data_IF_394801919095
#
_entry.id   IF_394801919095
#
_cell.length_a   1.000
_cell.length_b   1.000
_cell.length_c   1.000
_cell.angle_alpha   90.00
_cell.angle_beta   90.00
_cell.angle_gamma   90.00
#
_symmetry.space_group_name_H-M   'P 1'
#
loop_
_entity.id
_entity.type
_entity.pdbx_description
1 polymer ?
#
# COMPACT_ATOMS: atom_id res chain seq x y z
N UNK A 1 -16.08 -16.07 4.87
CA UNK A 1 -16.76 -17.39 5.09
C UNK A 1 -16.62 -17.77 6.75
N UNK A 2 -16.11 -17.55 7.75
CA UNK A 2 -16.41 -17.58 9.37
C UNK A 2 -18.31 -17.17 9.59
N UNK A 3 -18.58 -16.22 9.51
CA UNK A 3 -20.24 -15.43 8.87
C UNK A 3 -20.89 -16.95 8.78
N UNK A 4 -20.68 -16.83 7.30
CA UNK A 4 -21.31 -17.08 6.60
C UNK A 4 -21.63 -19.46 6.63
N UNK A 5 -20.40 -19.44 7.29
CA UNK A 5 -20.32 -20.64 7.77
C UNK A 5 -21.24 -21.02 9.35
N UNK A 6 -21.70 -19.94 10.02
CA UNK A 6 -22.21 -19.86 11.27
C UNK A 6 -23.70 -19.05 10.73
N UNK A 7 -24.49 -19.36 9.66
CA UNK A 7 -25.67 -19.46 8.87
C UNK A 7 -25.98 -17.81 8.68
N UNK A 8 -25.33 -16.78 8.13
CA UNK A 8 -25.14 -16.03 7.94
C UNK A 8 -25.47 -15.97 6.30
N UNK A 9 -26.85 -14.70 5.66
CA UNK A 9 -26.74 -14.71 4.64
C UNK A 9 -25.62 -13.95 3.84
N UNK A 10 -25.18 -12.73 4.46
CA UNK A 10 -24.28 -11.65 3.99
C UNK A 10 -23.45 -11.12 5.43
N UNK A 11 -22.46 -10.51 4.66
CA UNK A 11 -21.70 -10.00 5.99
C UNK A 11 -21.24 -8.55 5.21
N UNK A 12 -22.21 -7.22 6.57
CA UNK A 12 -22.44 -6.16 6.52
C UNK A 12 -20.56 -5.50 6.65
N UNK A 13 -20.12 -4.45 6.15
CA UNK A 13 -19.21 -3.96 6.67
C UNK A 13 -19.00 -2.44 6.77
N UNK A 14 -18.16 -1.70 7.71
CA UNK A 14 -18.39 -0.16 7.44
C UNK A 14 -17.51 0.57 6.40
N UNK A 15 -17.18 -0.34 5.87
CA UNK A 15 -15.72 0.18 4.38
C UNK A 15 -16.78 1.07 3.34
N UNK A 16 -16.11 1.88 3.79
CA UNK A 16 -16.36 3.36 2.48
C UNK A 16 -16.37 2.94 1.10
N UNK A 17 -17.06 2.04 0.49
CA UNK A 17 -16.75 1.05 -0.61
C UNK A 17 -18.37 0.70 -1.32
N UNK A 18 -18.28 0.49 -3.25
CA UNK A 18 -19.80 -0.07 -3.35
C UNK A 18 -19.60 -1.23 -4.23
N UNK A 19 -20.94 -2.18 -4.32
CA UNK A 19 -20.79 -3.41 -4.85
C UNK A 19 -22.14 -2.58 -6.18
N UNK A 20 -21.23 -3.38 -7.39
CA UNK A 20 -22.89 -3.58 -8.48
C UNK A 20 -22.44 -4.82 -9.07
N UNK A 21 -23.50 -5.31 -9.55
CA UNK A 21 -23.59 -6.93 -10.54
C UNK A 21 -24.51 -6.38 -12.28
N UNK A 22 -23.54 -7.43 -12.63
CA UNK A 22 -24.47 -7.54 -13.85
C UNK A 22 -24.47 -8.92 -14.31
N UNK A 23 -25.60 -9.28 -15.37
CA UNK A 23 -25.48 -10.58 -15.78
C UNK A 23 -24.87 -10.75 -16.88
N UNK A 24 -24.08 -11.53 -17.29
CA UNK A 24 -23.74 -11.74 -18.61
C UNK A 24 -23.96 -13.44 -19.32
N UNK A 25 -24.83 -14.11 -19.66
CA UNK A 25 -25.65 -15.11 -19.96
C UNK A 25 -26.37 -15.45 -18.50
N UNK A 26 -25.56 -16.98 -18.18
CA UNK A 26 -26.52 -17.37 -16.77
C UNK A 26 -25.20 -17.07 -15.33
N UNK A 27 -24.05 -16.01 -15.50
CA UNK A 27 -23.28 -15.76 -15.07
C UNK A 27 -23.57 -14.44 -14.31
N UNK A 28 -23.95 -14.02 -13.04
CA UNK A 28 -23.46 -12.91 -12.01
C UNK A 28 -22.27 -13.17 -11.59
N UNK A 29 -21.91 -11.70 -12.56
CA UNK A 29 -20.38 -10.61 -12.01
C UNK A 29 -20.59 -9.87 -11.37
N UNK A 30 -19.85 -9.47 -9.91
CA UNK A 30 -19.77 -8.43 -9.41
C UNK A 30 -18.80 -7.53 -9.52
N UNK A 31 -19.08 -6.48 -9.20
CA UNK A 31 -18.00 -5.14 -9.40
C UNK A 31 -17.43 -4.97 -7.90
N UNK A 32 -16.25 -4.41 -7.61
CA UNK A 32 -15.84 -3.47 -6.23
C UNK A 32 -15.57 -2.14 -7.05
N UNK A 33 -16.85 -1.21 -6.33
CA UNK A 33 -16.39 0.42 -6.71
C UNK A 33 -16.09 0.78 -5.90
N UNK A 34 -15.31 2.49 -5.91
CA UNK A 34 -15.18 3.14 -4.84
C UNK A 34 -16.34 3.63 -4.07
N UNK A 35 -16.04 4.26 -3.04
CA UNK A 35 -17.23 4.49 -2.14
C UNK A 35 -17.35 6.23 -2.72
N UNK A 36 -18.69 7.02 -2.32
CA UNK A 36 -19.02 8.32 -2.89
C UNK A 36 -18.06 9.56 -2.14
N UNK A 37 -17.43 9.18 -1.31
CA UNK A 37 -17.11 10.23 -0.26
C UNK A 37 -15.29 9.94 -0.63
N UNK A 38 -14.96 10.83 -1.65
CA UNK A 38 -13.35 10.76 -2.40
C UNK A 38 -12.18 10.96 -1.39
N UNK A 39 -12.97 11.11 -0.42
CA UNK A 39 -11.14 11.71 0.87
C UNK A 39 -11.70 9.89 1.92
N UNK A 40 -12.65 9.42 1.74
CA UNK A 40 -12.87 7.63 2.53
C UNK A 40 -12.70 6.44 1.89
N UNK A 41 -12.78 6.83 -0.19
CA UNK A 41 -12.56 5.58 -0.33
C UNK A 41 -11.39 4.66 0.00
N UNK A 42 -12.43 3.10 0.28
CA UNK A 42 -10.88 2.43 1.08
C UNK A 42 -11.71 1.03 0.52
N UNK A 43 -11.66 0.89 -1.25
CA UNK A 43 -11.69 -0.28 -1.96
C UNK A 43 -10.54 -1.02 -2.04
N UNK A 44 -9.09 -0.66 -1.71
CA UNK A 44 -8.08 -0.98 -2.03
C UNK A 44 -8.06 -2.12 -0.44
N UNK A 45 -8.55 -1.68 0.38
CA UNK A 45 -8.46 -2.63 1.51
C UNK A 45 -8.97 -4.23 1.21
N UNK A 46 -10.20 -3.74 0.43
CA UNK A 46 -10.88 -5.53 -0.46
C UNK A 46 -10.74 -5.67 -1.83
N UNK A 47 -9.20 -5.39 -2.23
CA UNK A 47 -8.83 -5.98 -2.98
C UNK A 47 -8.29 -7.19 -3.56
N UNK A 48 -7.99 -7.65 -1.97
CA UNK A 48 -8.09 -9.42 -2.31
C UNK A 48 -9.46 -10.15 -1.96
N UNK A 49 -10.64 -9.88 -2.51
CA UNK A 49 -12.01 -10.34 -1.70
C UNK A 49 -11.97 -10.83 -3.46
N UNK A 50 -12.91 -12.13 -3.46
CA UNK A 50 -12.99 -12.90 -4.99
C UNK A 50 -14.71 -13.15 -5.25
N UNK A 51 -14.97 -13.17 -6.19
CA UNK A 51 -16.37 -12.86 -7.00
C UNK A 51 -17.14 -13.33 -5.60
N UNK A 52 -16.99 -14.41 -5.26
CA UNK A 52 -18.20 -15.48 -4.12
C UNK A 52 -18.43 -14.51 -2.74
N UNK A 53 -16.93 -14.09 -2.35
CA UNK A 53 -16.82 -13.19 -1.19
C UNK A 53 -17.78 -11.88 -1.61
N UNK A 54 -17.88 -11.39 -3.00
CA UNK A 54 -18.08 -9.91 -2.65
C UNK A 54 -19.40 -10.39 -3.16
N UNK A 55 -20.13 -11.38 -3.60
CA UNK A 55 -21.48 -11.42 -3.53
C UNK A 55 -22.26 -11.67 -2.40
N UNK A 56 -21.49 -11.76 -1.70
CA UNK A 56 -22.15 -12.21 0.13
C UNK A 56 -21.68 -10.68 1.01
N UNK A 57 -21.25 -9.84 0.62
CA UNK A 57 -20.75 -8.33 1.18
C UNK A 57 -21.45 -7.43 1.34
N UNK A 58 -22.14 -6.85 1.72
CA UNK A 58 -22.58 -5.32 1.60
C UNK A 58 -21.76 -4.03 2.75
N UNK A 59 -22.18 -3.24 1.58
CA UNK A 59 -21.19 -1.97 2.23
C UNK A 59 -22.27 -0.88 2.61
N UNK A 60 -22.77 -0.91 3.37
CA UNK A 60 -24.15 0.40 4.12
C UNK A 60 -23.92 1.64 3.95
N UNK A 61 -22.61 2.23 4.50
CA UNK A 61 -22.09 3.39 3.76
C UNK A 61 -21.38 3.90 3.23
N UNK A 62 -21.09 3.26 2.07
CA UNK A 62 -20.39 3.12 0.65
C UNK A 62 -21.15 4.39 -0.21
N UNK A 63 -22.50 4.51 -0.11
CA UNK A 63 -23.02 5.58 -0.92
C UNK A 63 -23.60 7.09 -0.13
N UNK A 64 -22.74 6.72 0.91
CA UNK A 64 -22.65 8.16 1.86
C UNK A 64 -21.16 8.68 2.37
N UNK A 65 -21.52 10.38 2.16
CA UNK A 65 -20.24 10.96 2.65
C UNK A 65 -19.91 10.90 3.81
N UNK A 66 -19.08 10.62 4.28
CA UNK A 66 -18.33 10.68 6.19
C UNK A 66 -19.17 11.21 7.48
N UNK A 67 -19.31 12.54 6.76
CA UNK A 67 -20.40 13.41 7.49
C UNK A 67 -22.08 13.32 8.07
N UNK A 68 -22.24 12.87 6.74
CA UNK A 68 -23.83 11.93 6.67
C UNK A 68 -23.68 10.75 7.79
N UNK A 69 -23.05 9.75 7.33
CA UNK A 69 -22.81 8.90 8.49
C UNK A 69 -22.93 9.50 9.65
N UNK A 70 -22.14 10.20 10.34
CA UNK A 70 -21.56 10.44 11.28
C UNK A 70 -23.29 11.61 12.05
N UNK A 71 -23.50 12.03 10.79
CA UNK A 71 -25.47 13.23 11.52
C UNK A 71 -26.17 11.90 11.68
N UNK A 72 -25.76 11.02 10.78
CA UNK A 72 -27.16 9.72 11.01
C UNK A 72 -27.04 9.33 12.44
N UNK A 73 -25.53 9.02 12.78
CA UNK A 73 -24.99 8.43 14.14
C UNK A 73 -25.48 9.08 15.26
N UNK A 74 -25.20 10.09 14.88
CA UNK A 74 -26.07 10.68 15.99
C UNK A 74 -27.36 11.20 16.46
N UNK A 75 -28.23 11.28 14.87
CA UNK A 75 -29.79 11.12 14.71
C UNK A 75 -30.18 10.43 16.07
N UNK A 76 -29.16 9.07 15.65
CA UNK A 76 -29.87 7.64 16.29
C UNK A 76 -29.41 7.25 18.07
N UNK A 77 -28.64 8.53 18.50
CA UNK A 77 -28.10 8.58 19.70
C UNK A 77 -26.72 6.75 19.98
N UNK A 78 -26.23 6.88 18.44
CA UNK A 78 -25.11 5.89 18.95
C UNK A 78 -23.77 6.16 19.43
N UNK A 79 -23.57 5.55 20.28
CA UNK A 79 -22.43 5.80 21.21
C UNK A 79 -20.69 5.96 20.70
N UNK A 80 -20.63 5.73 19.40
CA UNK A 80 -19.71 5.18 18.59
C UNK A 80 -19.56 6.93 17.56
N UNK A 81 -21.07 7.72 17.73
CA UNK A 81 -21.07 8.81 16.73
C UNK A 81 -20.10 10.05 16.63
N UNK A 82 -19.33 10.39 17.81
CA UNK A 82 -18.17 10.96 17.91
C UNK A 82 -17.13 10.24 18.26
N UNK A 83 -17.07 9.22 17.87
CA UNK A 83 -15.77 8.56 17.74
C UNK A 83 -14.78 9.28 16.45
N UNK A 84 -13.73 9.41 16.96
CA UNK A 84 -12.67 9.61 16.29
C UNK A 84 -12.16 8.21 15.17
N UNK A 85 -11.68 8.62 13.91
CA UNK A 85 -11.21 7.39 13.08
C UNK A 85 -10.22 6.73 13.67
N UNK A 86 -10.18 5.29 13.80
CA UNK A 86 -9.01 4.83 14.38
C UNK A 86 -7.59 4.54 13.65
N UNK A 87 -7.36 5.76 14.61
CA UNK A 87 -5.91 5.76 13.79
C UNK A 87 -4.98 4.39 14.37
N UNK A 88 -4.67 3.55 13.55
CA UNK A 88 -4.11 1.91 14.26
C UNK A 88 -4.01 0.54 13.04
N UNK A 89 -3.79 -0.15 13.62
CA UNK A 89 -4.32 -1.30 13.15
C UNK A 89 -5.48 -2.27 13.22
N UNK A 90 -5.96 -1.94 12.64
CA UNK A 90 -7.69 -3.17 12.85
C UNK A 90 -7.45 -4.12 13.63
N UNK A 91 -8.73 -4.08 14.44
CA UNK A 91 -8.85 -5.01 15.57
C UNK A 91 -7.61 -4.92 16.28
N UNK A 92 -6.84 -4.14 16.54
CA UNK A 92 -5.77 -4.15 17.65
C UNK A 92 -5.75 -2.72 18.65
N UNK A 93 -6.63 -2.00 17.98
CA UNK A 93 -6.24 -0.41 18.26
C UNK A 93 -4.87 0.66 17.96
N UNK A 94 -4.95 1.56 19.08
CA UNK A 94 -4.43 2.31 18.71
C UNK A 94 -2.56 1.65 19.38
N UNK A 95 -2.36 1.11 18.56
CA UNK A 95 -0.91 0.71 18.66
C UNK A 95 0.43 1.49 17.63
N UNK A 96 1.52 1.92 18.05
CA UNK A 96 2.33 2.75 17.31
C UNK A 96 2.91 1.35 16.26
N UNK A 97 2.88 1.10 15.47
CA UNK A 97 3.34 0.18 14.62
C UNK A 97 4.80 -0.60 14.76
N UNK A 98 5.82 0.39 15.00
CA UNK A 98 7.07 -0.01 15.25
C UNK A 98 6.95 -0.66 16.72
N UNK A 99 6.18 -0.67 17.65
CA UNK A 99 6.00 -0.88 18.88
C UNK A 99 5.11 -2.80 18.81
N UNK A 100 4.39 -2.67 17.94
CA UNK A 100 3.86 -3.69 17.89
C UNK A 100 4.76 -4.75 16.72
N UNK A 101 5.63 -4.43 15.93
CA UNK A 101 6.15 -5.17 15.02
C UNK A 101 7.56 -5.75 16.14
N UNK A 102 7.80 -5.06 17.17
CA UNK A 102 8.68 -5.06 17.73
C UNK A 102 8.72 -6.85 19.13
N UNK A 103 7.09 -7.12 18.90
CA UNK A 103 6.98 -7.84 19.81
C UNK A 103 7.26 -9.52 18.91
N UNK A 104 7.51 -9.43 18.11
CA UNK A 104 7.79 -10.59 17.03
C UNK A 104 9.15 -10.00 16.46
N UNK A 105 9.76 -9.59 15.85
CA UNK A 105 10.91 -8.75 15.22
C UNK A 105 11.55 -7.80 16.13
N UNK A 106 12.56 -8.89 16.73
CA UNK A 106 13.47 -8.47 17.96
C UNK A 106 14.32 -7.04 16.86
N UNK A 107 14.43 -5.78 17.24
CA UNK A 107 15.61 -5.00 17.03
C UNK A 107 16.66 -5.39 16.84
N UNK A 108 17.67 -5.09 15.56
CA UNK A 108 18.86 -5.12 15.60
C UNK A 108 19.16 -4.32 15.13
N UNK A 109 20.54 -3.62 15.37
CA UNK A 109 21.52 -2.56 15.19
C UNK A 109 22.04 -2.72 13.86
N UNK A 110 21.56 -1.84 12.57
CA UNK A 110 21.90 -1.74 11.17
C UNK A 110 22.42 -0.30 11.08
N UNK A 111 22.91 0.05 9.80
CA UNK A 111 23.42 1.58 9.47
C UNK A 111 22.38 1.95 8.39
N UNK A 112 22.73 3.07 8.49
CA UNK A 112 21.92 3.94 7.51
C UNK A 112 22.72 4.28 6.29
N UNK A 113 22.99 4.43 5.19
CA UNK A 113 23.56 4.55 4.07
C UNK A 113 23.33 5.51 3.44
N UNK A 114 23.61 7.02 3.36
CA UNK A 114 23.85 7.95 1.85
C UNK A 114 23.79 7.72 0.82
N UNK A 115 22.72 7.45 -0.02
CA UNK A 115 23.59 7.98 -1.86
C UNK A 115 23.40 8.80 -2.16
N UNK A 116 24.78 9.53 -2.56
CA UNK A 116 24.45 10.73 -3.19
C UNK A 116 23.08 10.46 -4.05
N UNK A 117 22.49 11.81 -4.86
CA UNK A 117 22.10 11.87 -6.39
C UNK A 117 22.24 11.50 -7.31
N UNK A 118 23.53 12.02 -7.50
CA UNK A 118 24.83 12.22 -8.67
C UNK A 118 25.22 10.75 -8.68
N UNK A 119 25.25 9.91 -7.70
CA UNK A 119 25.75 8.57 -7.97
C UNK A 119 24.88 7.53 -9.11
N UNK A 120 26.78 7.34 -10.04
CA UNK A 120 26.51 6.77 -11.44
C UNK A 120 25.70 5.63 -11.63
N UNK A 121 24.79 4.67 -10.27
CA UNK A 121 24.31 3.79 -10.30
C UNK A 121 22.68 4.22 -10.96
N UNK A 122 22.43 5.87 -10.46
CA UNK A 122 21.29 6.54 -11.40
C UNK A 122 20.71 6.39 -13.27
N UNK A 123 22.64 6.86 -13.36
CA UNK A 123 22.74 7.10 -14.56
C UNK A 123 22.42 5.57 -15.77
N UNK A 124 23.02 4.57 -14.95
CA UNK A 124 22.40 3.26 -15.79
C UNK A 124 21.64 2.92 -15.70
N UNK A 125 20.34 3.11 -14.44
CA UNK A 125 19.11 3.11 -14.48
C UNK A 125 18.14 3.63 -15.14
N UNK A 126 18.22 4.66 -15.51
CA UNK A 126 17.28 5.35 -16.16
C UNK A 126 17.95 5.88 -17.64
N UNK A 127 19.03 5.10 -18.08
CA UNK A 127 19.38 5.31 -19.91
C UNK A 127 18.89 4.46 -20.72
N UNK A 128 17.94 3.21 -20.03
CA UNK A 128 17.81 2.21 -21.56
C UNK A 128 15.69 3.32 -21.57
N UNK A 129 16.21 3.76 -23.20
CA UNK A 129 15.09 4.20 -23.71
C UNK A 129 13.53 3.09 -23.47
N UNK A 130 12.90 3.72 -22.38
CA UNK A 130 12.17 2.66 -21.70
C UNK A 130 10.74 2.90 -23.60
N UNK A 131 10.84 2.38 -24.29
CA UNK A 131 10.55 1.96 -25.49
C UNK A 131 9.73 0.54 -25.91
N UNK A 132 10.12 -0.13 -24.96
CA UNK A 132 9.29 -1.52 -24.67
C UNK A 132 9.19 -2.20 -23.39
N UNK A 133 7.85 -2.40 -23.60
CA UNK A 133 7.50 -2.87 -21.82
C UNK A 133 7.84 -4.62 -21.98
N UNK A 134 8.90 -5.07 -22.70
CA UNK A 134 9.68 -6.15 -22.75
C UNK A 134 10.55 -6.25 -21.92
N UNK A 135 11.27 -4.94 -21.72
CA UNK A 135 12.49 -5.17 -20.67
C UNK A 135 12.52 -4.94 -19.83
N UNK A 136 13.21 -5.62 -18.66
CA UNK A 136 12.65 -5.74 -16.96
C UNK A 136 12.51 -4.91 -16.54
N UNK A 137 11.92 -4.64 -15.35
CA UNK A 137 12.40 -3.45 -15.18
C UNK A 137 13.35 -3.38 -13.76
N UNK A 138 14.90 -2.48 -14.32
CA UNK A 138 15.55 -2.51 -13.74
C UNK A 138 15.87 -2.04 -12.26
N UNK A 139 15.77 -3.38 -11.34
CA UNK A 139 16.00 -2.67 -10.17
C UNK A 139 17.95 -1.96 -9.40
N UNK A 140 17.68 -0.88 -9.37
CA UNK A 140 18.49 -0.50 -8.68
C UNK A 140 19.32 -0.97 -7.41
N UNK A 141 20.41 -1.82 -8.05
CA UNK A 141 21.60 -2.48 -6.55
C UNK A 141 22.51 -1.91 -5.79
N UNK A 142 21.29 -1.10 -4.90
CA UNK A 142 22.06 -0.58 -3.48
C UNK A 142 23.45 -1.66 -2.83
N UNK A 143 24.14 -0.91 -2.49
CA UNK A 143 25.48 -1.48 -2.25
C UNK A 143 26.50 -0.29 -1.11
N UNK A 144 26.64 -1.02 0.10
CA UNK A 144 27.82 -0.26 0.82
C UNK A 144 28.42 0.79 0.29
N UNK A 145 28.76 0.10 -0.91
CA UNK A 145 30.46 1.36 -1.37
C UNK A 145 29.44 2.44 -1.76
N UNK A 146 28.11 2.42 -2.35
CA UNK A 146 28.20 3.40 -3.23
C UNK A 146 27.25 4.36 -2.33
N UNK A 147 27.46 4.53 -0.91
CA UNK A 147 27.33 5.92 -0.35
C UNK A 147 28.12 5.76 1.17
N UNK A 148 27.54 6.72 2.18
CA UNK A 148 28.58 6.18 3.77
C UNK A 148 27.43 6.54 4.07
N UNK A 149 28.15 6.05 5.57
CA UNK A 149 27.43 6.37 6.73
C UNK A 149 27.01 7.18 7.71
N UNK A 150 25.57 7.52 7.67
CA UNK A 150 25.29 8.24 8.23
C UNK A 150 24.48 8.08 9.71
N UNK A 151 24.37 7.43 10.05
CA UNK A 151 23.68 7.08 11.15
C UNK A 151 23.27 4.89 11.50
N UNK A 152 22.23 5.11 12.51
CA UNK A 152 22.10 3.98 12.79
C UNK A 152 20.78 3.38 13.16
N UNK A 153 19.83 2.42 12.77
CA UNK A 153 18.89 2.33 12.73
C UNK A 153 18.93 0.75 13.96
N UNK A 154 17.39 0.79 14.05
CA UNK A 154 17.25 -0.55 15.07
C UNK A 154 16.66 -1.72 14.34
N UNK A 155 16.76 -2.11 13.07
CA UNK A 155 16.24 -3.00 12.25
C UNK A 155 15.52 -2.77 10.90
N UNK A 156 15.83 -2.42 9.89
CA UNK A 156 15.65 -2.01 8.22
C UNK A 156 14.03 -2.91 8.10
N UNK A 157 13.64 -3.66 8.45
CA UNK A 157 12.50 -4.11 8.61
C UNK A 157 10.58 -3.39 9.49
N UNK A 158 11.94 -1.84 9.79
CA UNK A 158 10.76 -1.20 10.81
C UNK A 158 10.77 -0.03 9.45
N UNK A 159 11.24 -0.03 8.43
CA UNK A 159 11.34 1.43 7.00
C UNK A 159 10.85 0.95 6.46
N UNK A 160 10.40 1.84 5.64
CA UNK A 160 9.32 1.70 4.06
C UNK A 160 10.09 2.89 3.16
N UNK A 161 10.33 2.34 1.95
CA UNK A 161 10.50 3.45 0.96
C UNK A 161 9.97 4.57 0.83
N UNK A 162 10.31 5.85 0.90
CA UNK A 162 9.76 7.11 0.97
C UNK A 162 9.33 7.29 2.58
N UNK A 163 9.85 6.77 3.49
CA UNK A 163 9.85 7.10 4.64
C UNK A 163 10.72 8.12 5.09
N UNK A 164 9.98 9.24 5.86
CA UNK A 164 11.29 10.92 6.52
C UNK A 164 11.72 10.53 7.52
N UNK A 165 10.46 10.09 8.60
CA UNK A 165 10.52 10.27 10.25
C UNK A 165 10.58 8.75 10.67
N UNK A 166 11.47 9.16 11.82
CA UNK A 166 12.32 7.85 12.35
C UNK A 166 13.56 7.66 11.80
N UNK A 167 14.35 8.16 11.53
CA UNK A 167 15.52 8.29 10.64
C UNK A 167 16.03 8.74 11.83
N UNK A 168 16.18 9.08 12.61
CA UNK A 168 17.14 9.76 13.74
C UNK A 168 18.18 10.29 13.41
N UNK A 169 18.56 10.66 12.59
CA UNK A 169 19.68 11.01 11.32
C UNK A 169 19.43 12.67 11.46
N UNK A 170 20.10 13.85 11.49
CA UNK A 170 20.38 15.03 12.08
C UNK A 170 21.38 15.84 10.77
N UNK A 171 21.14 16.80 11.05
CA UNK A 171 22.65 17.62 9.96
C UNK A 171 22.98 17.65 8.65
N UNK A 172 22.01 16.97 8.23
CA UNK A 172 22.24 17.11 6.51
C UNK A 172 21.19 18.89 6.00
N UNK A 173 21.92 19.14 5.11
CA UNK A 173 21.24 20.62 4.21
C UNK A 173 19.63 20.39 3.87
N UNK A 174 19.17 18.97 3.58
CA UNK A 174 17.57 18.16 3.20
C UNK A 174 17.65 17.54 4.42
N UNK A 175 16.00 17.14 3.69
CA UNK A 175 15.54 16.14 4.67
C UNK A 175 16.14 14.71 3.87
N UNK A 176 16.44 13.44 5.06
CA UNK A 176 16.24 12.23 4.56
C UNK A 176 15.27 11.28 4.02
N UNK A 177 15.06 10.42 2.88
CA UNK A 177 13.84 9.95 2.63
C UNK A 177 14.87 8.40 2.37
N UNK A 178 14.44 7.83 2.85
CA UNK A 178 14.32 5.82 2.82
C UNK A 178 14.55 6.16 1.16
N UNK A 179 15.63 5.30 0.76
CA UNK A 179 15.24 4.64 -1.00
C UNK A 179 14.98 3.33 -1.52
N UNK A 180 15.92 2.85 0.15
CA UNK A 180 15.62 1.08 -0.20
C UNK A 180 16.00 0.95 1.14
N UNK A 181 15.15 -0.69 1.29
CA UNK A 181 15.94 -1.30 2.48
C UNK A 181 16.38 -2.62 2.11
N UNK A 182 17.34 -3.18 2.81
CA UNK A 182 17.88 -4.45 2.41
C UNK A 182 17.94 -5.41 3.97
N UNK A 183 16.46 -5.94 4.40
CA UNK A 183 16.29 -6.66 5.46
C UNK A 183 17.47 -7.13 5.54
N UNK A 184 18.14 -8.21 4.85
CA UNK A 184 19.18 -9.65 5.10
C UNK A 184 20.43 -8.91 5.28
N UNK A 185 20.66 -7.79 4.72
CA UNK A 185 22.14 -7.06 5.51
C UNK A 185 22.24 -6.32 6.59
N UNK A 186 20.28 -5.98 6.75
CA UNK A 186 20.18 -4.97 7.66
C UNK A 186 20.77 -3.56 7.88
N UNK A 187 20.34 -2.77 6.52
CA UNK A 187 20.51 -1.54 5.97
C UNK A 187 19.83 -1.17 5.57
N UNK A 188 19.74 0.28 5.51
CA UNK A 188 18.48 1.61 5.43
C UNK A 188 19.84 2.58 4.29
N UNK A 189 19.27 2.78 2.81
CA UNK A 189 19.62 3.26 1.77
C UNK A 189 18.54 4.80 1.98
N UNK A 190 19.21 5.59 2.28
CA UNK A 190 18.76 6.73 2.08
C UNK A 190 19.46 7.89 0.91
N UNK A 191 18.07 8.95 0.48
CA UNK A 191 18.63 10.06 -0.06
C UNK A 191 18.68 11.23 0.64
N UNK A 192 18.84 12.53 0.27
CA UNK A 192 18.09 13.61 0.47
C UNK A 192 17.66 14.52 -0.88
N UNK A 193 16.65 15.08 0.06
CA UNK A 193 15.31 16.09 -0.68
C UNK A 193 14.54 14.89 -0.87
N UNK A 194 13.39 15.69 -1.62
CA UNK A 194 12.28 15.19 -2.22
C UNK A 194 12.25 14.93 -3.69
N UNK A 195 13.39 15.68 -4.82
CA UNK A 195 13.74 15.04 -5.82
C UNK A 195 14.57 13.85 -6.20
N UNK A 196 15.28 13.24 -4.95
CA UNK A 196 16.39 11.98 -5.07
C UNK A 196 16.03 11.31 -5.69
N UNK A 197 16.90 10.64 -6.95
CA UNK A 197 16.62 10.03 -7.93
C UNK A 197 16.14 8.30 -7.93
N UNK A 198 16.34 8.00 -6.62
CA UNK A 198 16.28 6.81 -5.50
C UNK A 198 14.33 6.65 -5.11
N UNK A 199 14.25 7.67 -5.14
CA UNK A 199 12.75 8.07 -4.92
C UNK A 199 11.68 7.85 -5.51
N UNK A 200 12.05 7.31 -6.89
CA UNK A 200 11.19 7.60 -8.29
C UNK A 200 11.29 6.32 -9.21
N UNK A 201 10.72 5.33 -9.96
CA UNK A 201 10.67 4.46 -10.71
C UNK A 201 9.80 5.25 -11.77
N UNK A 202 9.79 4.58 -13.30
CA UNK A 202 9.80 4.46 -14.54
C UNK A 202 8.34 3.38 -14.19
N UNK A 203 8.52 2.42 -13.79
CA UNK A 203 7.76 1.42 -14.33
C UNK A 203 7.88 0.53 -12.57
N UNK A 204 6.58 -0.21 -12.48
CA UNK A 204 6.56 -1.67 -11.46
C UNK A 204 6.68 -2.89 -12.20
N UNK A 205 6.82 -3.80 -11.32
CA UNK A 205 6.86 -5.43 -11.83
C UNK A 205 6.56 -6.01 -10.73
N UNK A 206 5.10 -6.35 -11.23
CA UNK A 206 4.70 -7.90 -10.07
C UNK A 206 4.75 -9.33 -11.01
N UNK A 207 4.88 -9.67 -9.97
CA UNK A 207 4.97 -11.74 -10.45
C UNK A 207 3.39 -12.47 -10.37
N UNK A 208 3.31 -12.78 -11.32
CA UNK A 208 2.18 -13.26 -12.15
C UNK A 208 1.33 -14.14 -10.62
N UNK A 209 2.17 -14.45 -9.86
CA UNK A 209 1.57 -15.49 -8.46
C UNK A 209 1.14 -14.42 -7.55
N UNK A 210 1.44 -13.28 -7.34
CA UNK A 210 0.91 -12.25 -6.43
C UNK A 210 0.09 -11.30 -6.77
N UNK A 211 -0.49 -11.28 -8.29
CA UNK A 211 -1.53 -10.56 -8.87
C UNK A 211 -3.10 -11.45 -8.58
N UNK A 212 -4.26 -10.62 -8.32
CA UNK A 212 -4.98 -10.84 -7.63
C UNK A 212 -5.95 -10.31 -8.08
N UNK A 213 -6.65 -10.89 -9.42
CA UNK A 213 -7.79 -10.78 -10.16
C UNK A 213 -9.35 -10.98 -9.30
N UNK A 214 -10.01 -9.33 -9.17
CA UNK A 214 -10.97 -9.23 -8.25
C UNK A 214 -12.23 -9.43 -9.64
N UNK A 215 -11.66 -9.24 -11.28
CA UNK A 215 -12.88 -9.52 -11.97
C UNK A 215 -11.63 -10.32 -12.62
N UNK A 216 -11.80 -11.92 -12.44
CA UNK A 216 -11.37 -12.65 -13.48
C UNK A 216 -11.45 -13.02 -15.05
N UNK A 217 -12.15 -12.59 -15.05
CA UNK A 217 -13.21 -12.16 -16.78
C UNK A 217 -11.75 -11.35 -17.72
N UNK A 218 -11.58 -9.87 -16.50
CA UNK A 218 -10.65 -9.14 -17.17
C UNK A 218 -8.92 -9.14 -16.79
N UNK A 219 -8.97 -10.50 -16.54
CA UNK A 219 -7.48 -11.11 -16.25
C UNK A 219 -6.45 -11.00 -17.74
N UNK A 220 -5.52 -10.33 -17.62
CA UNK A 220 -5.14 -10.24 -19.14
C UNK A 220 -4.40 -11.58 -19.23
N UNK A 221 -3.93 -11.98 -20.24
CA UNK A 221 -3.58 -13.20 -20.58
C UNK A 221 -1.82 -12.99 -21.04
N UNK A 222 -0.85 -13.67 -21.29
CA UNK A 222 0.42 -13.19 -21.54
C UNK A 222 0.46 -12.72 -22.75
N UNK A 223 1.22 -11.45 -22.94
CA UNK A 223 1.40 -10.69 -23.74
C UNK A 223 0.38 -9.83 -24.61
N UNK A 224 -0.58 -9.68 -23.62
CA UNK A 224 -2.11 -8.62 -23.86
C UNK A 224 -1.40 -7.62 -22.69
N UNK A 225 -1.92 -6.20 -23.50
CA UNK A 225 -1.47 -5.15 -22.61
C UNK A 225 -3.15 -3.58 -22.83
N UNK A 226 -2.71 -3.66 -21.58
CA UNK A 226 -3.97 -2.66 -20.95
C UNK A 226 -3.65 -1.46 -20.57
N UNK A 227 -4.71 -0.63 -20.71
CA UNK A 227 -4.56 0.78 -19.86
C UNK A 227 -5.02 0.68 -18.64
N UNK A 228 -4.48 1.13 -17.42
CA UNK A 228 -5.63 1.00 -16.14
C UNK A 228 -4.80 1.86 -15.68
N UNK A 229 -5.87 2.96 -14.92
CA UNK A 229 -5.06 3.55 -13.50
C UNK A 229 -4.95 2.94 -12.15
N UNK A 230 -3.92 3.27 -11.82
CA UNK A 230 -3.13 2.55 -10.47
C UNK A 230 -3.02 3.79 -9.25
N UNK A 231 -3.02 2.93 -8.02
CA UNK A 231 -3.08 3.65 -6.78
C UNK A 231 -1.67 2.83 -6.05
N UNK A 232 -0.48 3.65 -5.95
CA UNK A 232 0.57 2.61 -6.13
C UNK A 232 0.77 3.06 -4.10
N UNK A 233 0.61 4.13 -3.55
CA UNK A 233 0.46 4.71 -2.50
C UNK A 233 -0.78 5.48 -2.06
N UNK A 234 -1.22 5.51 -1.17
CA UNK A 234 -2.20 6.32 -0.18
C UNK A 234 -1.81 7.69 0.31
#
# INVERSE_FOLDING_TARGET
DIALSLGADYVATGHYCRTSSFKNDDKTTYQLLSGVDPNKDQSYFLCQLNQYQLSKTIFPVGELHKDEVRRIAKENDLITADKRDSQGLCFIGKVKLPDFLKQKLAPKEGDIIEIPADAELFESAFSSSADTLTTPVRKVNYQPTHGKVVGKHQGAHYFTNGQRKGLAVGGTPEPLFVIATDVDKNIVYVGQGKNHPGLYDTALWIKKDDMHWLRPDLALQAGEQQNYQARIRY
#
